data_IF_116947724557
#
_entry.id   IF_116947724557
#
_cell.length_a   1.000
_cell.length_b   1.000
_cell.length_c   1.000
_cell.angle_alpha   90.00
_cell.angle_beta   90.00
_cell.angle_gamma   90.00
#
_symmetry.space_group_name_H-M   'P 1'
#
loop_
_entity.id
_entity.type
_entity.pdbx_description
1 polymer ?
#
# COMPACT_ATOMS: atom_id res chain seq x y z
N UNK A 1 -5.22 -16.60 7.49
CA UNK A 1 -5.97 -17.97 7.60
C UNK A 1 -5.37 -18.50 6.27
N UNK A 2 -5.15 -17.99 5.17
CA UNK A 2 -4.46 -18.72 3.71
C UNK A 2 -3.32 -19.04 3.84
N UNK A 3 -2.13 -18.49 4.59
CA UNK A 3 -0.89 -18.74 5.23
C UNK A 3 -0.92 -20.07 6.02
N UNK A 4 -1.78 -19.53 6.99
CA UNK A 4 -2.15 -21.42 7.63
C UNK A 4 -2.53 -22.70 7.25
N UNK A 5 -3.39 -22.33 6.13
CA UNK A 5 -3.82 -23.34 4.88
C UNK A 5 -2.80 -24.09 4.56
N UNK A 6 -2.14 -23.19 3.62
CA UNK A 6 -1.04 -23.61 2.60
C UNK A 6 0.08 -23.99 3.76
N UNK A 7 0.23 -24.36 4.76
CA UNK A 7 1.37 -25.18 5.57
C UNK A 7 1.81 -24.18 6.84
N UNK A 8 2.29 -22.96 6.09
CA UNK A 8 3.32 -21.77 7.07
C UNK A 8 2.62 -21.17 8.16
N UNK A 9 3.51 -20.60 8.73
CA UNK A 9 3.44 -19.84 10.09
C UNK A 9 3.76 -18.46 9.93
N UNK A 10 2.51 -17.18 9.73
CA UNK A 10 2.61 -16.50 9.90
C UNK A 10 3.38 -15.49 11.17
N UNK A 11 4.17 -14.38 10.56
CA UNK A 11 4.51 -13.91 11.44
C UNK A 11 6.08 -14.96 11.48
N UNK A 12 6.40 -15.90 11.21
CA UNK A 12 8.01 -16.50 11.27
C UNK A 12 8.54 -16.80 9.94
N UNK A 13 7.65 -17.58 9.41
CA UNK A 13 7.89 -17.71 7.94
C UNK A 13 7.40 -16.65 6.63
N UNK A 14 6.16 -16.15 7.10
CA UNK A 14 5.51 -15.39 6.36
C UNK A 14 5.37 -14.32 6.87
N UNK A 15 5.43 -13.08 6.35
CA UNK A 15 5.01 -11.53 7.02
C UNK A 15 4.35 -10.79 5.65
N UNK A 16 3.31 -10.11 5.99
CA UNK A 16 2.72 -9.24 5.06
C UNK A 16 3.06 -8.03 5.13
N UNK A 17 3.32 -7.18 3.93
CA UNK A 17 3.74 -5.95 3.60
C UNK A 17 2.32 -5.53 2.74
N UNK A 18 1.72 -4.49 3.46
CA UNK A 18 0.75 -3.36 2.67
C UNK A 18 0.62 -2.38 1.81
N UNK A 19 0.62 -2.03 0.68
CA UNK A 19 0.15 -1.52 -0.48
C UNK A 19 -1.16 -0.73 -0.56
N UNK A 20 -1.11 0.83 0.42
CA UNK A 20 -2.24 1.22 0.65
C UNK A 20 -3.40 1.87 -0.30
N UNK A 21 -1.56 2.67 -1.20
CA UNK A 21 -2.35 3.48 -1.88
C UNK A 21 -3.19 5.10 -1.08
N UNK A 22 -3.15 5.43 -0.12
CA UNK A 22 -4.52 5.91 0.36
C UNK A 22 -4.40 7.59 -0.17
N UNK A 23 -3.39 7.89 -0.73
CA UNK A 23 -3.89 8.80 -1.93
C UNK A 23 -5.06 9.04 -3.01
N UNK A 24 -5.06 7.52 -3.00
CA UNK A 24 -7.04 7.33 -3.63
C UNK A 24 -8.04 7.27 -2.66
N UNK A 25 -7.83 7.27 -1.41
CA UNK A 25 -8.84 6.61 -0.25
C UNK A 25 -9.58 8.58 0.16
N UNK A 26 -7.94 9.19 -0.33
CA UNK A 26 -7.94 10.95 -0.08
C UNK A 26 -9.31 11.74 -0.64
N UNK A 27 -10.29 12.06 0.16
CA UNK A 27 -11.13 13.27 -0.41
C UNK A 27 -10.43 14.57 0.05
N UNK A 28 -10.22 15.51 -0.92
CA UNK A 28 -9.50 16.62 -0.89
C UNK A 28 -10.83 17.26 -0.42
N UNK A 29 -12.07 17.58 -0.50
CA UNK A 29 -12.94 18.34 0.05
C UNK A 29 -13.25 18.62 1.43
N UNK A 30 -13.04 16.93 1.89
CA UNK A 30 -13.12 17.09 3.25
C UNK A 30 -12.30 16.86 4.06
N UNK A 31 -10.70 16.62 3.29
CA UNK A 31 -9.87 16.38 3.80
C UNK A 31 -9.76 14.75 5.02
N UNK A 32 -10.49 13.73 4.56
CA UNK A 32 -10.63 12.94 5.13
C UNK A 32 -10.24 11.74 3.79
N UNK A 33 -9.98 10.23 4.48
CA UNK A 33 -10.44 9.05 3.68
C UNK A 33 -11.37 8.48 4.13
N UNK A 34 -11.78 7.97 2.84
CA UNK A 34 -13.35 7.63 2.50
C UNK A 34 -12.77 6.31 2.52
N UNK A 35 -13.72 5.30 3.21
CA UNK A 35 -13.69 3.86 3.37
C UNK A 35 -14.69 3.06 2.41
N UNK A 36 -14.92 2.93 1.51
CA UNK A 36 -16.24 2.61 0.95
C UNK A 36 -16.80 1.21 1.27
N UNK A 37 -15.21 0.27 1.17
CA UNK A 37 -15.35 -1.00 1.54
C UNK A 37 -16.19 -1.27 2.89
N UNK A 38 -15.37 -0.82 4.39
CA UNK A 38 -15.98 -0.55 5.44
C UNK A 38 -17.28 -0.15 5.45
N UNK A 39 -18.00 0.99 5.29
CA UNK A 39 -19.26 1.25 4.59
C UNK A 39 -20.12 0.44 3.93
N UNK A 40 -19.66 -0.76 2.97
CA UNK A 40 -20.93 -1.51 2.96
C UNK A 40 -20.76 -3.09 4.23
N UNK A 41 -19.56 -2.94 4.14
CA UNK A 41 -19.39 -4.07 5.47
C UNK A 41 -20.26 -3.44 6.88
N UNK A 42 -20.55 -2.48 7.20
CA UNK A 42 -21.27 -1.53 8.34
C UNK A 42 -22.83 -1.93 8.07
N UNK A 43 -23.28 -1.31 6.43
CA UNK A 43 -24.30 -1.64 6.02
C UNK A 43 -24.89 -3.29 6.09
N UNK A 44 -24.12 -4.07 5.92
CA UNK A 44 -24.34 -5.36 5.03
C UNK A 44 -24.71 -6.27 6.81
N UNK A 45 -23.88 -5.80 7.71
CA UNK A 45 -24.21 -6.29 9.18
C UNK A 45 -25.27 -5.75 10.12
N UNK A 46 -26.26 -4.56 9.43
CA UNK A 46 -27.44 -3.83 10.27
C UNK A 46 -28.60 -4.24 9.56
N UNK A 47 -28.28 -4.58 7.62
CA UNK A 47 -29.37 -5.57 7.18
C UNK A 47 -29.63 -7.23 8.10
N UNK A 48 -27.96 -8.03 8.30
CA UNK A 48 -28.25 -8.67 9.21
C UNK A 48 -28.97 -9.33 10.18
N UNK A 49 -28.61 -7.87 11.06
CA UNK A 49 -29.11 -7.81 12.61
C UNK A 49 -30.42 -7.52 12.23
N UNK A 50 -31.30 -6.60 11.54
CA UNK A 50 -32.54 -6.01 11.25
C UNK A 50 -33.59 -7.25 10.22
N UNK A 51 -33.13 -8.28 9.96
CA UNK A 51 -34.01 -9.61 9.43
C UNK A 51 -34.70 -9.82 10.31
N UNK A 52 -35.38 -9.17 11.08
CA UNK A 52 -36.70 -9.65 11.45
C UNK A 52 -37.74 -8.31 11.00
N UNK A 53 -37.47 -7.87 9.95
CA UNK A 53 -38.72 -7.18 9.14
C UNK A 53 -38.28 -7.25 7.70
N UNK A 54 -39.02 -7.98 7.09
CA UNK A 54 -39.20 -8.09 5.69
C UNK A 54 -38.96 -6.98 4.80
N UNK A 55 -38.16 -6.87 3.84
CA UNK A 55 -37.67 -6.11 2.50
C UNK A 55 -36.88 -6.88 1.88
N UNK A 56 -37.51 -6.98 0.72
CA UNK A 56 -36.85 -7.15 -0.45
C UNK A 56 -35.18 -5.87 -1.33
N UNK A 57 -35.51 -5.14 -0.75
CA UNK A 57 -35.14 -3.77 -1.56
C UNK A 57 -33.52 -3.71 -0.97
N UNK A 58 -32.76 -4.68 0.13
CA UNK A 58 -32.10 -4.54 0.38
C UNK A 58 -30.93 -5.73 -0.05
N UNK A 59 -31.58 -6.51 -0.68
CA UNK A 59 -30.52 -7.02 -1.53
C UNK A 59 -30.13 -6.76 -2.91
N UNK A 60 -31.32 -5.60 -3.28
CA UNK A 60 -31.21 -5.31 -5.00
C UNK A 60 -29.89 -3.81 -4.68
N UNK A 61 -29.42 -3.85 -3.89
CA UNK A 61 -28.56 -2.67 -3.58
C UNK A 61 -26.95 -2.99 -3.63
N UNK A 62 -26.75 -4.35 -2.92
CA UNK A 62 -25.58 -4.82 -3.09
C UNK A 62 -25.11 -5.43 -4.60
N UNK A 63 -25.59 -5.36 -5.60
CA UNK A 63 -25.84 -6.39 -7.08
C UNK A 63 -26.54 -5.04 -8.28
N UNK A 64 -26.43 -3.72 -8.10
CA UNK A 64 -26.82 -2.78 -9.17
C UNK A 64 -26.02 -1.75 -9.07
N UNK A 65 -25.81 -2.61 -10.59
CA UNK A 65 -24.96 -1.38 -11.23
C UNK A 65 -25.65 0.04 -11.14
N UNK A 66 -25.53 1.37 -11.26
CA UNK A 66 -25.94 2.63 -10.83
C UNK A 66 -26.95 2.97 -12.17
N UNK A 67 -27.90 2.32 -12.11
CA UNK A 67 -29.19 2.67 -12.81
C UNK A 67 -30.46 2.12 -12.64
N UNK A 68 -31.34 2.56 -12.08
CA UNK A 68 -32.72 2.79 -11.72
C UNK A 68 -33.30 2.70 -10.26
N UNK A 69 -33.47 3.77 -9.80
CA UNK A 69 -34.40 3.82 -8.38
C UNK A 69 -35.18 5.06 -8.18
N UNK A 70 -36.29 4.85 -8.01
CA UNK A 70 -37.13 6.31 -7.70
C UNK A 70 -36.66 7.68 -6.85
N UNK A 71 -36.22 8.71 -7.09
CA UNK A 71 -35.49 10.05 -6.26
C UNK A 71 -36.10 10.14 -5.08
N UNK A 72 -36.98 10.04 -4.93
CA UNK A 72 -37.58 9.96 -3.27
C UNK A 72 -37.28 8.92 -2.38
N UNK A 73 -37.22 7.71 -2.79
CA UNK A 73 -36.29 6.49 -1.95
C UNK A 73 -34.90 6.92 -2.02
N UNK A 74 -34.25 7.22 -3.08
CA UNK A 74 -32.49 7.37 -2.85
C UNK A 74 -32.46 8.83 -2.13
N UNK A 75 -33.16 9.44 -1.88
CA UNK A 75 -32.83 10.75 -0.90
C UNK A 75 -32.90 10.19 0.36
N UNK A 76 -33.87 9.23 0.70
CA UNK A 76 -33.72 8.21 1.95
C UNK A 76 -32.90 7.45 2.67
N UNK A 77 -32.45 6.92 1.28
CA UNK A 77 -31.66 5.84 1.15
C UNK A 77 -29.89 6.34 1.43
N UNK A 78 -30.21 7.62 0.45
CA UNK A 78 -28.81 8.45 0.95
C UNK A 78 -28.05 9.15 2.16
N UNK A 79 -29.54 9.77 2.71
CA UNK A 79 -28.98 10.00 4.23
C UNK A 79 -29.03 8.62 5.16
N UNK A 80 -29.48 7.75 5.01
CA UNK A 80 -28.92 6.98 6.10
C UNK A 80 -27.46 6.30 5.52
N UNK A 81 -27.32 6.14 3.75
CA UNK A 81 -25.90 5.79 3.57
C UNK A 81 -24.66 6.94 4.07
N UNK A 82 -25.41 8.13 4.07
CA UNK A 82 -24.11 8.77 4.17
C UNK A 82 -23.91 8.93 5.94
N UNK A 83 -24.44 8.84 6.74
CA UNK A 83 -24.85 8.72 8.03
C UNK A 83 -23.69 7.09 8.66
N UNK A 84 -23.69 6.53 7.84
CA UNK A 84 -22.81 4.59 7.74
C UNK A 84 -21.74 5.28 7.28
N UNK A 85 -22.00 6.16 6.44
CA UNK A 85 -20.07 6.36 5.75
C UNK A 85 -18.94 6.26 6.80
N UNK A 86 -18.02 5.57 6.18
CA UNK A 86 -16.86 5.26 7.38
C UNK A 86 -15.33 6.62 6.92
N UNK A 87 -15.28 7.32 7.55
CA UNK A 87 -14.36 8.32 6.96
C UNK A 87 -12.91 8.16 8.36
N UNK A 88 -12.27 8.87 7.90
CA UNK A 88 -10.76 8.51 9.13
C UNK A 88 -10.24 9.87 8.87
N UNK A 89 -9.41 10.86 9.87
CA UNK A 89 -8.49 11.32 9.59
C UNK A 89 -7.41 11.02 9.87
N UNK A 90 -6.10 11.98 8.96
CA UNK A 90 -5.26 11.29 9.46
C UNK A 90 -4.46 10.84 11.20
N UNK A 91 -5.22 11.19 11.86
CA UNK A 91 -4.92 10.80 12.99
C UNK A 91 -5.28 9.68 13.15
N UNK A 92 -6.56 8.91 12.90
CA UNK A 92 -7.15 8.27 12.75
C UNK A 92 -6.70 6.70 12.21
N UNK A 93 -6.25 7.24 11.23
CA UNK A 93 -5.40 6.32 9.77
C UNK A 93 -3.87 5.72 10.67
N UNK A 94 -3.26 6.54 10.99
CA UNK A 94 -1.95 6.11 12.01
C UNK A 94 -2.52 5.51 13.42
N UNK A 95 -3.41 5.56 13.95
CA UNK A 95 -4.26 4.85 15.22
C UNK A 95 -5.10 3.68 14.82
N UNK A 96 -5.22 3.35 13.42
CA UNK A 96 -5.86 2.14 12.48
C UNK A 96 -4.24 1.30 12.47
N UNK A 97 -3.56 2.02 11.69
CA UNK A 97 -2.43 0.69 11.82
C UNK A 97 -1.81 0.82 12.89
N UNK A 98 -1.30 0.95 13.69
CA UNK A 98 -0.62 1.09 15.30
C UNK A 98 -1.73 -0.33 15.34
N UNK A 99 -3.39 -0.74 15.50
CA UNK A 99 -4.04 -1.71 15.85
C UNK A 99 -3.26 -2.92 15.04
N UNK A 100 -3.16 -2.44 13.70
CA UNK A 100 -3.36 -3.64 12.49
C UNK A 100 -1.53 -4.05 12.95
N UNK A 101 -0.79 -3.33 13.08
CA UNK A 101 0.79 -4.62 13.43
C UNK A 101 0.87 -4.89 14.77
N UNK A 102 -0.09 -4.64 15.64
CA UNK A 102 -0.17 -4.82 17.32
C UNK A 102 -0.74 -6.13 17.11
N UNK A 103 -2.01 -6.45 16.09
CA UNK A 103 -2.58 -7.90 15.54
C UNK A 103 -1.89 -9.13 14.84
N UNK A 104 -1.79 -8.25 13.77
CA UNK A 104 -0.76 -9.14 12.38
C UNK A 104 0.35 -8.73 12.11
N UNK A 105 1.26 -9.91 11.65
CA UNK A 105 2.35 -9.71 11.74
C UNK A 105 2.99 -8.67 10.40
N UNK A 106 2.75 -7.53 10.20
CA UNK A 106 2.41 -6.68 9.28
C UNK A 106 4.40 -5.91 9.33
N UNK A 107 4.88 -6.11 8.47
CA UNK A 107 6.68 -5.35 8.52
C UNK A 107 6.49 -4.16 7.47
N UNK A 108 5.37 -4.01 6.68
CA UNK A 108 5.65 -2.86 5.98
C UNK A 108 4.71 -2.16 5.47
N UNK A 109 4.45 -1.12 5.39
CA UNK A 109 3.48 0.00 4.94
C UNK A 109 3.50 0.86 3.87
N UNK A 110 3.32 0.81 2.60
CA UNK A 110 3.64 1.45 0.91
C UNK A 110 2.22 2.40 1.36
N UNK A 111 2.74 3.89 0.77
CA UNK A 111 1.94 5.14 0.56
C UNK A 111 0.57 5.01 1.85
N UNK A 112 0.96 4.84 2.92
CA UNK A 112 -0.29 4.35 3.91
C UNK A 112 -1.00 5.91 4.43
N UNK A 113 -0.68 7.15 3.87
CA UNK A 113 -1.05 8.66 3.82
C UNK A 113 -0.97 9.15 2.22
N UNK A 114 -1.96 10.18 2.56
CA UNK A 114 -2.13 11.00 1.84
C UNK A 114 -0.29 11.59 0.95
N UNK A 115 -0.39 11.50 -0.24
CA UNK A 115 1.43 11.84 -1.35
C UNK A 115 1.90 13.61 -0.57
N UNK A 116 0.96 14.15 -0.27
CA UNK A 116 1.64 15.63 0.47
C UNK A 116 1.31 15.93 1.70
N UNK A 117 0.83 14.91 2.83
CA UNK A 117 0.56 15.22 4.23
C UNK A 117 1.71 14.68 5.08
N UNK A 118 3.21 15.99 4.58
CA UNK A 118 3.95 15.44 5.56
C UNK A 118 4.42 15.22 6.82
N UNK A 119 3.37 16.34 6.94
CA UNK A 119 3.59 16.46 8.55
C UNK A 119 2.66 15.18 9.50
N UNK A 120 1.72 14.21 8.22
CA UNK A 120 1.27 12.77 8.58
C UNK A 120 2.14 12.07 8.72
N UNK A 121 3.04 11.73 7.51
CA UNK A 121 3.77 11.02 7.31
C UNK A 121 5.04 11.26 8.61
N UNK A 122 5.48 12.38 8.98
CA UNK A 122 6.21 12.37 9.77
C UNK A 122 5.59 11.76 11.25
N UNK A 123 4.24 12.16 11.80
CA UNK A 123 4.11 11.93 13.04
C UNK A 123 3.71 10.45 12.70
N UNK A 124 3.21 9.50 11.64
CA UNK A 124 3.52 7.94 11.47
C UNK A 124 4.82 7.73 11.83
N UNK A 125 5.72 7.75 11.11
CA UNK A 125 7.02 7.18 11.78
C UNK A 125 7.58 7.91 12.66
N UNK A 126 7.53 8.81 13.16
CA UNK A 126 7.48 8.83 15.01
C UNK A 126 6.74 7.93 15.78
N UNK A 127 5.74 7.24 15.34
CA UNK A 127 4.86 6.44 16.41
C UNK A 127 5.01 5.19 15.42
N UNK A 128 5.54 4.71 14.48
CA UNK A 128 5.37 3.14 14.23
C UNK A 128 6.35 2.82 13.43
N UNK A 129 7.31 3.96 13.12
CA UNK A 129 8.46 3.99 12.23
C UNK A 129 9.73 2.64 12.89
N UNK A 130 10.08 2.89 14.30
CA UNK A 130 10.93 1.46 15.04
C UNK A 130 10.08 0.04 14.42
N UNK A 131 8.83 0.06 14.26
CA UNK A 131 8.05 -1.18 14.20
C UNK A 131 7.83 -2.07 12.86
N UNK A 132 7.73 -1.51 11.94
CA UNK A 132 7.60 -1.24 10.82
C UNK A 132 8.21 -0.38 9.54
N UNK A 133 8.63 -0.81 8.19
CA UNK A 133 8.93 -0.65 7.56
C UNK A 133 8.17 0.73 7.05
N UNK A 134 8.30 1.98 6.44
CA UNK A 134 7.45 2.41 5.69
C UNK A 134 7.91 3.32 4.14
N UNK A 135 6.96 2.90 3.62
CA UNK A 135 7.40 3.08 2.17
C UNK A 135 6.79 4.47 2.32
N UNK A 136 7.50 5.49 0.54
CA UNK A 136 6.92 6.27 0.27
C UNK A 136 7.27 5.53 -1.49
N UNK A 137 6.05 5.30 -2.15
CA UNK A 137 6.16 5.61 -3.61
C UNK A 137 5.52 7.03 -4.11
N UNK A 138 4.13 7.07 -3.79
CA UNK A 138 3.47 8.56 -4.29
C UNK A 138 4.32 9.58 -3.63
N UNK A 139 5.14 9.53 -2.19
CA UNK A 139 5.14 10.67 -1.54
C UNK A 139 6.79 10.85 -2.41
N UNK A 140 7.71 10.08 -2.76
CA UNK A 140 8.63 10.51 -3.24
C UNK A 140 8.75 9.85 -4.52
N UNK A 141 8.01 9.13 -5.70
CA UNK A 141 7.67 9.53 -7.14
C UNK A 141 9.44 8.80 -7.84
N UNK A 142 10.13 8.17 -6.64
CA UNK A 142 11.85 8.07 -6.87
C UNK A 142 12.21 9.64 -7.02
N UNK A 143 11.93 10.25 -6.82
CA UNK A 143 12.53 11.58 -6.92
C UNK A 143 13.42 12.15 -5.38
N UNK A 144 15.04 12.18 -6.21
CA UNK A 144 15.96 12.50 -4.96
C UNK A 144 15.39 14.28 -4.33
N UNK A 145 14.98 14.92 -4.78
CA UNK A 145 14.59 15.89 -4.11
C UNK A 145 13.29 15.34 -3.24
N UNK A 146 12.28 15.06 -3.19
CA UNK A 146 11.53 14.70 -2.57
C UNK A 146 11.94 13.93 -1.47
N UNK A 147 12.49 13.33 -1.87
CA UNK A 147 13.28 12.38 -0.91
C UNK A 147 14.34 12.98 0.24
N UNK A 148 15.00 14.16 -0.43
CA UNK A 148 15.88 15.14 0.75
C UNK A 148 14.63 15.79 1.78
N UNK A 149 13.48 16.17 0.92
CA UNK A 149 12.63 16.68 1.83
C UNK A 149 12.16 15.65 3.18
N UNK A 150 11.76 14.73 2.62
CA UNK A 150 11.28 13.64 3.36
C UNK A 150 12.41 13.38 4.40
N UNK A 151 13.62 13.17 4.10
CA UNK A 151 14.74 12.91 5.13
C UNK A 151 14.68 13.97 6.62
N UNK A 152 14.63 15.74 6.10
CA UNK A 152 14.55 16.83 6.40
C UNK A 152 13.58 16.97 7.39
N UNK A 153 12.37 16.17 7.02
CA UNK A 153 11.31 16.13 8.05
C UNK A 153 10.77 14.69 8.54
N UNK A 154 11.56 13.79 8.55
CA UNK A 154 12.00 12.47 9.20
C UNK A 154 10.37 11.79 8.56
N UNK A 155 10.10 12.09 7.49
CA UNK A 155 8.58 11.17 6.75
C UNK A 155 8.76 10.06 5.97
N UNK A 156 8.69 8.92 6.61
CA UNK A 156 9.07 7.48 6.24
C UNK A 156 10.48 7.27 6.58
N UNK A 157 10.40 5.60 6.19
CA UNK A 157 12.31 5.62 6.43
C UNK A 157 12.49 4.18 5.63
N UNK A 158 11.53 4.51 3.90
CA UNK A 158 11.85 3.73 2.96
C UNK A 158 11.41 4.10 1.89
N UNK A 159 11.87 4.05 0.28
CA UNK A 159 11.52 4.57 -0.51
C UNK A 159 11.15 3.89 -1.99
N UNK A 160 9.92 3.31 -2.62
CA UNK A 160 10.03 2.41 -3.61
C UNK A 160 10.75 2.77 -4.65
N UNK A 161 11.31 2.69 -5.52
CA UNK A 161 12.24 3.22 -6.95
C UNK A 161 11.93 2.16 -7.87
N UNK A 162 10.90 3.33 -8.46
CA UNK A 162 10.30 3.12 -9.93
C UNK A 162 11.59 3.25 -11.01
N UNK A 163 12.43 3.34 -11.59
CA UNK A 163 12.91 3.36 -12.56
C UNK A 163 12.74 3.82 -13.67
N UNK A 164 11.40 3.73 -14.18
CA UNK A 164 11.30 4.74 -15.47
C UNK A 164 9.78 5.84 -14.85
N UNK A 165 9.54 6.20 -13.36
CA UNK A 165 8.78 7.12 -12.90
C UNK A 165 9.83 8.11 -13.02
N UNK A 166 11.22 8.09 -12.65
CA UNK A 166 11.75 9.50 -12.65
C UNK A 166 12.48 9.74 -14.04
N UNK A 167 12.85 8.50 -14.51
CA UNK A 167 12.54 8.62 -16.00
C UNK A 167 14.55 8.25 -16.52
N UNK A 168 15.44 8.64 -15.52
CA UNK A 168 16.57 7.75 -15.77
C UNK A 168 17.63 7.27 -15.18
N UNK A 169 18.44 5.46 -15.55
CA UNK A 169 19.34 4.97 -14.54
C UNK A 169 19.81 5.96 -13.37
N UNK A 170 20.50 7.11 -14.06
CA UNK A 170 21.18 7.94 -12.66
C UNK A 170 20.76 8.64 -11.73
N UNK A 171 19.29 9.31 -12.12
CA UNK A 171 18.74 9.71 -10.94
C UNK A 171 18.23 8.38 -9.96
N UNK A 172 17.72 7.47 -10.61
CA UNK A 172 16.90 6.17 -10.25
C UNK A 172 18.09 5.65 -8.88
N UNK A 173 20.12 5.82 -9.33
CA UNK A 173 21.11 5.66 -8.82
C UNK A 173 21.23 6.52 -7.45
N UNK A 174 21.06 7.88 -7.75
CA UNK A 174 21.01 9.11 -6.88
C UNK A 174 19.64 9.04 -5.57
N UNK A 175 18.91 8.28 -6.07
CA UNK A 175 17.80 7.80 -4.65
C UNK A 175 18.23 7.12 -4.03
N UNK A 176 18.54 5.98 -4.63
CA UNK A 176 19.40 4.98 -3.86
C UNK A 176 20.18 5.16 -2.86
N UNK A 177 21.81 5.92 -3.50
CA UNK A 177 22.73 5.96 -2.88
C UNK A 177 22.21 7.11 -1.68
N UNK A 178 21.42 7.91 -2.22
CA UNK A 178 20.94 9.10 -1.05
C UNK A 178 19.82 8.23 0.05
N UNK A 179 18.94 7.18 -0.29
CA UNK A 179 18.41 6.88 0.61
C UNK A 179 19.62 6.23 1.52
N UNK A 180 20.38 5.42 1.16
CA UNK A 180 21.08 4.80 1.78
C UNK A 180 21.87 5.09 2.95
N UNK A 181 22.65 7.01 2.45
CA UNK A 181 23.25 7.75 3.18
C UNK A 181 22.75 8.21 4.64
N UNK A 182 21.33 8.30 4.45
CA UNK A 182 20.51 8.56 5.26
C UNK A 182 19.81 7.69 6.46
N UNK A 183 19.63 6.03 6.00
CA UNK A 183 19.54 5.41 7.18
C UNK A 183 18.02 4.99 6.36
N UNK A 184 17.45 5.38 5.37
CA UNK A 184 16.28 4.80 4.31
C UNK A 184 16.58 3.35 3.72
N UNK A 185 15.92 3.23 3.68
CA UNK A 185 15.78 1.43 2.49
C UNK A 185 15.08 1.94 1.76
N UNK A 186 15.61 1.17 0.27
CA UNK A 186 15.51 1.26 -0.94
C UNK A 186 15.02 -0.07 -1.20
N UNK A 187 13.16 -0.37 -1.73
CA UNK A 187 12.63 -1.35 -2.69
C UNK A 187 12.59 -1.09 -4.29
N UNK A 188 13.51 -1.73 -4.80
CA UNK A 188 13.21 -1.63 -6.36
C UNK A 188 11.89 -2.40 -6.70
N UNK A 189 11.49 -2.11 -7.43
CA UNK A 189 10.20 -2.11 -7.59
C UNK A 189 9.44 -2.02 -9.64
N UNK A 190 8.69 -3.32 -9.33
CA UNK A 190 8.06 -3.85 -11.04
C UNK A 190 7.08 -2.45 -11.30
N UNK A 191 6.37 -2.41 -12.62
CA UNK A 191 5.25 -1.69 -12.33
C UNK A 191 3.79 -2.85 -12.76
N UNK A 192 2.54 -1.66 -12.78
CA UNK A 192 1.79 -2.71 -13.29
C UNK A 192 1.75 -3.23 -14.60
N UNK A 193 2.48 -2.34 -15.91
CA UNK A 193 2.61 -3.03 -16.64
C UNK A 193 4.36 -3.41 -16.72
N UNK A 194 4.18 -4.92 -17.75
CA UNK A 194 5.94 -5.31 -17.14
C UNK A 194 6.39 -5.78 -18.33
N UNK A 195 7.20 -5.90 -18.59
CA UNK A 195 8.05 -7.59 -19.67
C UNK A 195 9.02 -8.39 -18.70
N UNK A 196 9.62 -9.15 -20.01
CA UNK A 196 10.19 -9.88 -19.29
C UNK A 196 11.72 -9.74 -18.53
N UNK A 197 12.00 -8.67 -19.09
CA UNK A 197 12.75 -7.51 -18.97
C UNK A 197 13.95 -7.71 -17.56
N UNK A 198 14.71 -8.16 -17.07
CA UNK A 198 14.91 -8.33 -15.71
C UNK A 198 15.92 -7.33 -14.70
N UNK A 199 16.34 -6.23 -15.78
CA UNK A 199 17.19 -5.29 -15.04
C UNK A 199 17.23 -4.70 -13.80
N UNK A 200 15.81 -5.22 -13.33
CA UNK A 200 15.27 -4.40 -11.67
C UNK A 200 15.89 -5.34 -10.96
N UNK A 201 16.41 -6.63 -10.89
CA UNK A 201 16.71 -7.90 -10.22
C UNK A 201 18.34 -7.09 -10.19
N UNK A 202 18.92 -7.06 -11.47
CA UNK A 202 20.16 -6.87 -11.38
C UNK A 202 20.54 -5.45 -10.81
N UNK A 203 19.59 -4.53 -10.84
CA UNK A 203 20.04 -3.31 -9.45
C UNK A 203 19.92 -3.26 -8.18
N UNK A 204 18.54 -4.24 -8.09
CA UNK A 204 18.69 -4.33 -6.47
C UNK A 204 19.67 -4.97 -6.08
N UNK A 205 20.11 -6.01 -7.18
CA UNK A 205 21.52 -6.44 -6.11
C UNK A 205 22.83 -5.86 -6.54
N UNK A 206 22.93 -5.12 -7.27
CA UNK A 206 24.19 -4.13 -7.67
C UNK A 206 24.21 -2.92 -7.01
N UNK A 207 23.01 -2.41 -6.20
CA UNK A 207 23.22 -1.52 -5.32
C UNK A 207 23.07 -1.97 -4.05
N UNK A 208 22.96 -3.00 -3.51
CA UNK A 208 22.46 -4.24 -2.32
C UNK A 208 21.17 -3.65 -1.95
N UNK A 209 20.35 -3.31 -2.39
CA UNK A 209 19.15 -2.61 -1.70
C UNK A 209 18.37 -3.90 -0.59
N UNK A 210 18.43 -4.84 -0.99
CA UNK A 210 18.34 -5.69 0.03
C UNK A 210 16.80 -6.76 -0.34
N UNK A 211 15.82 -5.67 -0.83
CA UNK A 211 14.71 -5.76 -1.05
C UNK A 211 14.00 -5.58 -2.56
N UNK A 212 12.95 -6.24 -3.23
CA UNK A 212 12.39 -6.03 -4.66
C UNK A 212 11.35 -6.08 -4.49
N UNK A 213 10.03 -5.56 -4.88
CA UNK A 213 8.47 -5.71 -5.54
C UNK A 213 8.38 -6.27 -7.05
N UNK A 214 8.12 -7.10 -7.08
CA UNK A 214 8.21 -7.94 -8.39
C UNK A 214 6.66 -8.65 -8.52
N UNK A 215 5.75 -8.76 -7.98
CA UNK A 215 4.59 -9.35 -8.33
C UNK A 215 4.92 -11.09 -7.75
N UNK A 216 3.96 -11.80 -7.68
CA UNK A 216 3.55 -12.79 -7.32
C UNK A 216 4.60 -14.20 -8.18
N UNK A 217 5.27 -14.78 -8.21
CA UNK A 217 5.76 -15.83 -8.31
C UNK A 217 5.20 -16.64 -9.77
N UNK A 218 4.44 -15.79 -10.29
CA UNK A 218 3.67 -16.39 -11.76
C UNK A 218 3.77 -15.06 -12.66
N UNK A 219 3.20 -15.70 -14.09
CA UNK A 219 3.26 -14.41 -15.44
C UNK A 219 5.02 -14.58 -16.07
N UNK A 220 5.28 -14.84 -16.82
CA UNK A 220 6.78 -14.55 -17.26
C UNK A 220 7.54 -13.10 -17.08
N UNK A 221 6.81 -12.47 -17.13
CA UNK A 221 7.58 -10.76 -16.88
C UNK A 221 7.41 -10.51 -15.38
N UNK A 222 6.75 -11.63 -14.47
CA UNK A 222 7.43 -11.62 -13.01
C UNK A 222 8.29 -12.54 -13.14
N UNK A 223 8.42 -13.87 -13.23
CA UNK A 223 9.52 -15.30 -13.22
C UNK A 223 10.85 -14.26 -13.91
N UNK A 224 10.60 -13.74 -14.48
CA UNK A 224 12.00 -13.87 -15.34
C UNK A 224 12.93 -12.73 -14.32
N UNK A 225 12.31 -11.80 -13.87
CA UNK A 225 13.21 -11.05 -12.23
C UNK A 225 13.27 -12.24 -11.01
N UNK A 226 12.84 -13.29 -10.96
CA UNK A 226 12.66 -14.31 -10.00
C UNK A 226 13.85 -14.86 -10.62
N UNK A 227 13.93 -15.60 -11.74
CA UNK A 227 14.75 -16.27 -12.09
C UNK A 227 16.31 -15.63 -12.37
N UNK A 228 16.38 -14.29 -12.60
CA UNK A 228 17.93 -13.43 -12.69
C UNK A 228 18.27 -13.42 -11.03
N UNK A 229 17.74 -13.22 -10.28
CA UNK A 229 17.99 -13.43 -8.94
C UNK A 229 18.78 -14.73 -8.91
N UNK A 230 18.46 -16.18 -8.96
CA UNK A 230 18.85 -16.89 -9.00
C UNK A 230 20.24 -17.44 -9.61
N UNK A 231 19.85 -16.77 -11.08
CA UNK A 231 21.16 -16.65 -12.05
C UNK A 231 22.42 -15.88 -11.48
N UNK A 232 22.10 -14.43 -10.90
CA UNK A 232 22.81 -13.66 -10.04
C UNK A 232 23.74 -14.12 -8.77
N UNK A 233 22.84 -15.09 -7.73
CA UNK A 233 23.65 -16.19 -7.01
C UNK A 233 24.34 -17.08 -6.99
N UNK A 234 24.12 -18.00 -8.21
CA UNK A 234 24.97 -18.82 -8.81
C UNK A 234 26.36 -18.42 -9.41
N UNK A 235 26.41 -16.52 -9.93
CA UNK A 235 27.71 -15.99 -10.18
C UNK A 235 28.33 -15.56 -9.20
N UNK A 236 27.60 -15.31 -8.14
CA UNK A 236 28.01 -14.78 -6.82
C UNK A 236 28.96 -15.70 -5.84
N UNK A 237 28.04 -16.72 -5.62
CA UNK A 237 28.84 -18.18 -5.05
C UNK A 237 29.23 -19.13 -5.87
N UNK A 238 29.79 -18.43 -7.40
CA UNK A 238 30.98 -19.55 -7.54
C UNK A 238 32.03 -18.84 -7.30
N UNK A 239 32.29 -17.24 -6.97
CA UNK A 239 33.45 -16.52 -6.89
C UNK A 239 33.90 -16.51 -5.02
#
# INVERSE_FOLDING_TARGET
>A
RAVKEAGYEPGRQIAFALDVAASELYNKDSGLYDFPGETRLKLAELMAKGNQCESNSAQEILHSDEQKLPKAEMAGMLADTISLSVHRTTEEMISYYEKLISKYPIVSIEDGLQENDWEGWSEMTKRIGDRVQLVGDDLFVTNPKRLKQGIAQKAGNAILIKVNQIGTLSESFEAIVLAKRNGYQSIVSHRSGETEDPMIADIAVALNCGQIKTGAPCRGERTAKYNELLRIEEEVCER
#
